data_IF_758192062987
#
_entry.id   IF_758192062987
#
_cell.length_a   1.000
_cell.length_b   1.000
_cell.length_c   1.000
_cell.angle_alpha   90.00
_cell.angle_beta   90.00
_cell.angle_gamma   90.00
#
_symmetry.space_group_name_H-M   'P 1'
#
loop_
_entity.id
_entity.type
_entity.pdbx_description
1 polymer ?
#
# COMPACT_ATOMS: atom_id res chain seq x y z
N UNK A 1 10.95 3.20 10.08
CA UNK A 1 10.68 2.47 8.81
C UNK A 1 10.70 3.43 7.48
N UNK A 2 11.16 3.18 6.20
CA UNK A 2 11.36 3.68 5.23
C UNK A 2 10.14 3.28 4.27
N UNK A 3 8.84 3.05 4.93
CA UNK A 3 8.06 1.86 4.19
C UNK A 3 6.60 3.08 3.58
N UNK A 4 6.91 4.27 3.13
CA UNK A 4 6.44 5.69 3.02
C UNK A 4 5.27 5.28 1.24
N UNK A 5 6.16 4.36 0.88
CA UNK A 5 5.27 3.98 -0.49
C UNK A 5 4.00 3.06 0.00
N UNK A 6 4.17 2.65 0.94
CA UNK A 6 2.64 1.87 1.22
C UNK A 6 1.16 2.53 1.62
N UNK A 7 1.73 3.49 2.54
CA UNK A 7 0.70 4.78 2.75
C UNK A 7 0.28 5.30 1.75
N UNK A 8 1.36 5.50 0.88
CA UNK A 8 0.73 5.97 -0.72
C UNK A 8 -0.06 5.36 -1.46
N UNK A 9 0.17 3.62 -1.07
CA UNK A 9 -0.51 2.76 -1.92
C UNK A 9 -1.98 2.56 -0.95
N UNK A 10 -1.58 2.14 -0.15
CA UNK A 10 -3.04 2.08 0.92
C UNK A 10 -4.31 3.45 0.65
N UNK A 11 -3.76 4.35 0.65
CA UNK A 11 -4.68 5.57 0.94
C UNK A 11 -5.01 6.34 -0.44
N UNK A 12 -4.80 5.66 -1.82
CA UNK A 12 -4.87 5.89 -2.86
C UNK A 12 -6.21 4.79 -3.13
N UNK A 13 -5.58 3.14 -2.90
CA UNK A 13 -6.80 1.94 -3.02
C UNK A 13 -8.04 2.35 -2.31
N UNK A 14 -7.80 2.91 -1.18
CA UNK A 14 -9.17 3.37 -0.01
C UNK A 14 -9.41 4.14 -0.65
N UNK A 15 -8.84 5.40 -0.93
CA UNK A 15 -9.81 6.52 -2.09
C UNK A 15 -10.17 6.09 -3.03
N UNK A 16 -10.15 5.16 -3.71
CA UNK A 16 -10.55 4.76 -5.30
C UNK A 16 -11.68 3.56 -4.18
N UNK A 17 -11.51 2.67 -3.60
CA UNK A 17 -12.60 2.04 -3.40
C UNK A 17 -13.97 2.60 -2.85
N UNK A 18 -13.67 3.93 -1.66
CA UNK A 18 -14.73 4.75 -1.19
C UNK A 18 -15.37 5.05 -2.49
N UNK A 19 -14.58 5.65 -3.57
CA UNK A 19 -15.45 6.22 -4.52
C UNK A 19 -16.22 5.14 -5.00
N UNK A 20 -16.07 3.98 -5.12
CA UNK A 20 -16.74 2.87 -6.42
C UNK A 20 -17.72 2.08 -5.70
N UNK A 21 -17.35 2.46 -3.75
CA UNK A 21 -18.71 1.75 -3.15
C UNK A 21 -19.40 2.06 -2.49
N UNK A 22 -19.11 3.37 -2.16
CA UNK A 22 -19.60 4.30 -0.89
C UNK A 22 -19.07 4.09 0.65
N UNK A 23 -18.18 3.01 1.08
CA UNK A 23 -18.08 2.76 1.77
C UNK A 23 -16.81 2.88 1.92
N UNK A 24 -15.86 3.36 3.37
CA UNK A 24 -14.30 3.50 3.71
C UNK A 24 -13.94 2.19 3.96
N UNK A 25 -12.91 1.51 3.89
CA UNK A 25 -12.22 0.47 4.54
C UNK A 25 -10.86 1.20 4.86
N UNK A 26 -10.58 0.35 5.35
CA UNK A 26 -8.51 0.79 6.00
C UNK A 26 -7.90 -0.68 5.51
N UNK A 27 -7.00 -0.41 5.23
CA UNK A 27 -6.06 -1.34 4.34
C UNK A 27 -4.95 -1.04 5.40
N UNK A 28 -3.95 -2.36 5.43
CA UNK A 28 -2.95 -2.73 5.98
C UNK A 28 -1.14 -2.31 4.90
N UNK A 29 -0.95 -1.32 5.65
CA UNK A 29 0.73 -1.13 5.00
C UNK A 29 1.53 -2.06 5.46
N UNK A 30 1.38 -3.04 6.61
CA UNK A 30 2.16 -3.94 7.33
C UNK A 30 2.33 -5.05 6.06
N UNK A 31 1.14 -5.87 5.82
CA UNK A 31 0.41 -6.67 4.76
C UNK A 31 1.45 -6.18 3.19
N UNK A 32 1.57 -4.84 2.94
CA UNK A 32 2.86 -4.53 1.82
C UNK A 32 4.32 -5.02 2.23
N UNK A 33 4.32 -4.52 3.56
CA UNK A 33 5.57 -4.05 3.60
C UNK A 33 6.01 -5.87 3.75
N UNK A 34 5.51 -7.12 4.50
CA UNK A 34 5.85 -8.06 4.68
C UNK A 34 5.69 -8.81 3.30
N UNK A 35 4.49 -8.52 2.27
CA UNK A 35 4.85 -9.67 1.31
C UNK A 35 4.87 -8.90 0.07
N UNK A 36 4.89 -7.68 -0.44
CA UNK A 36 5.69 -7.06 -1.41
C UNK A 36 6.79 -7.16 -1.98
N UNK A 37 7.19 -8.15 -1.08
CA UNK A 37 9.22 -8.70 -1.44
C UNK A 37 8.77 -8.96 -3.11
N UNK A 38 8.13 -10.11 -3.61
CA UNK A 38 8.78 -10.80 -5.01
C UNK A 38 7.92 -9.44 -6.05
N UNK A 39 7.66 -8.57 -5.92
CA UNK A 39 7.46 -7.22 -6.81
C UNK A 39 8.19 -5.98 -6.81
N UNK A 40 9.40 -6.44 -6.23
CA UNK A 40 10.27 -5.15 -6.32
C UNK A 40 10.33 -4.43 -5.30
N UNK A 41 9.46 -4.11 -4.11
CA UNK A 41 9.57 -4.11 -2.65
C UNK A 41 10.56 -4.34 -2.06
N UNK A 42 10.98 -3.36 -0.79
CA UNK A 42 11.61 -3.76 0.05
C UNK A 42 11.31 -3.66 1.44
N UNK A 43 10.10 -3.50 1.86
CA UNK A 43 9.90 -3.34 3.24
C UNK A 43 9.96 -1.93 4.02
N UNK A 44 10.73 -1.95 4.58
CA UNK A 44 11.53 -1.00 5.48
C UNK A 44 12.49 -0.18 5.06
N UNK A 45 12.59 -0.75 3.62
CA UNK A 45 14.37 -0.31 2.61
C UNK A 45 13.76 0.44 1.18
N UNK A 46 12.40 1.13 1.58
CA UNK A 46 11.75 1.80 0.06
C UNK A 46 11.11 0.43 -0.73
N UNK A 47 10.80 0.86 -1.85
CA UNK A 47 9.76 0.45 -2.22
C UNK A 47 8.86 1.34 -3.55
N UNK A 48 8.28 0.93 -4.70
CA UNK A 48 7.22 2.02 -5.75
C UNK A 48 6.26 1.60 -5.41
N UNK A 49 4.68 2.66 -4.80
CA UNK A 49 3.68 2.57 -4.70
C UNK A 49 3.32 1.14 -6.27
N UNK A 50 3.23 2.02 -7.25
CA UNK A 50 3.46 0.91 -9.10
C UNK A 50 3.59 -0.64 -7.99
N UNK A 51 4.00 -1.13 -7.56
CA UNK A 51 5.05 -2.32 -7.55
C UNK A 51 4.52 -3.03 -6.32
N UNK A 52 3.25 -2.17 -5.86
CA UNK A 52 3.09 -2.93 -4.22
C UNK A 52 2.01 -3.64 -4.53
#
# INVERSE_FOLDING_TARGET
CGSCWTFSTTGALEAAYSQAFGKGISLSEQQLVDCAGKFNNFGCNGGLPSQA
#
